data_IF_594600853175
#
_entry.id   IF_594600853175
#
_cell.length_a   1.000
_cell.length_b   1.000
_cell.length_c   1.000
_cell.angle_alpha   90.00
_cell.angle_beta   90.00
_cell.angle_gamma   90.00
#
_symmetry.space_group_name_H-M   'P 1'
#
loop_
_entity.id
_entity.type
_entity.pdbx_description
1 polymer ?
#
# COMPACT_ATOMS: atom_id res chain seq x y z
N UNK A 1 0.29 -26.63 -16.42
CA UNK A 1 -0.46 -25.93 -15.00
C UNK A 1 -0.65 -24.96 -14.99
N UNK A 2 -2.12 -24.37 -14.79
CA UNK A 2 -2.50 -22.75 -14.52
C UNK A 2 -2.34 -22.26 -13.32
N UNK A 3 -1.50 -20.66 -13.29
CA UNK A 3 -1.65 -20.30 -11.77
C UNK A 3 -2.78 -19.85 -10.89
N UNK A 4 -2.45 -20.84 -9.51
CA UNK A 4 -3.70 -20.23 -8.73
C UNK A 4 -2.91 -20.06 -7.22
N UNK A 5 -3.97 -18.88 -6.94
CA UNK A 5 -3.55 -18.05 -5.82
C UNK A 5 -4.80 -17.47 -4.94
N UNK A 6 -3.70 -17.54 -3.72
CA UNK A 6 -4.69 -17.37 -2.59
C UNK A 6 -3.80 -15.72 -2.03
N UNK A 7 -4.96 -14.43 -2.20
CA UNK A 7 -4.42 -13.35 -1.45
C UNK A 7 -4.97 -13.05 0.35
N UNK A 8 -4.04 -13.17 1.11
CA UNK A 8 -4.62 -12.76 2.43
C UNK A 8 -4.63 -10.75 2.66
N UNK A 9 -6.02 -10.86 3.02
CA UNK A 9 -6.36 -9.21 3.02
C UNK A 9 -6.88 -8.88 4.23
N UNK A 10 -5.94 -8.00 4.96
CA UNK A 10 -7.32 -7.58 6.19
C UNK A 10 -6.82 -6.18 6.77
N UNK A 11 -7.06 -5.39 5.66
CA UNK A 11 -7.65 -4.00 5.26
C UNK A 11 -7.63 -3.18 4.24
N UNK A 12 -8.38 -2.51 3.78
CA UNK A 12 -8.61 -2.05 2.90
C UNK A 12 -7.32 -1.27 1.83
N UNK A 13 -6.55 -0.75 3.18
CA UNK A 13 -5.11 -0.50 2.45
C UNK A 13 -4.41 -1.57 1.29
N UNK A 14 -4.38 -2.34 1.75
CA UNK A 14 -3.97 -4.12 1.62
C UNK A 14 -4.68 -4.68 0.37
N UNK A 15 -5.74 -4.16 0.31
CA UNK A 15 -7.63 -4.97 -0.42
C UNK A 15 -6.88 -3.51 -1.87
N UNK A 16 -7.02 -2.22 -1.88
CA UNK A 16 -6.30 -1.46 -2.68
C UNK A 16 -4.68 -1.59 -3.50
N UNK A 17 -3.66 -2.35 -2.48
CA UNK A 17 -2.47 -2.94 -3.02
C UNK A 17 -2.39 -4.00 -3.85
N UNK A 18 -3.57 -4.99 -4.01
CA UNK A 18 -3.66 -6.33 -3.91
C UNK A 18 -4.62 -6.02 -5.56
N UNK A 19 -5.20 -5.49 -5.61
CA UNK A 19 -6.79 -5.44 -6.34
C UNK A 19 -6.17 -5.44 -7.67
N UNK A 20 -4.90 -4.56 -8.16
CA UNK A 20 -4.34 -4.75 -9.40
C UNK A 20 -3.81 -5.93 -10.01
N UNK A 21 -3.72 -7.00 -9.40
CA UNK A 21 -3.07 -8.35 -9.51
C UNK A 21 -4.13 -9.17 -9.53
N UNK A 22 -4.60 -9.29 -8.33
CA UNK A 22 -6.31 -9.77 -8.81
C UNK A 22 -6.97 -9.72 -9.72
N UNK A 23 -7.22 -8.67 -10.00
CA UNK A 23 -8.36 -8.40 -11.33
C UNK A 23 -7.17 -8.61 -12.76
N UNK A 24 -5.75 -8.52 -12.51
CA UNK A 24 -5.31 -9.03 -13.84
C UNK A 24 -5.10 -10.76 -14.02
N UNK A 25 -4.80 -11.10 -12.72
CA UNK A 25 -5.26 -12.60 -12.56
C UNK A 25 -5.98 -13.70 -12.78
N UNK A 26 -7.14 -12.89 -12.79
CA UNK A 26 -9.00 -13.05 -13.32
C UNK A 26 -9.11 -13.00 -14.73
N UNK A 27 -8.52 -11.53 -15.24
CA UNK A 27 -8.65 -11.33 -16.85
C UNK A 27 -7.66 -12.36 -17.44
N UNK A 28 -6.79 -12.77 -16.93
CA UNK A 28 -6.01 -13.72 -17.76
C UNK A 28 -6.51 -15.57 -17.29
N UNK A 29 -7.85 -15.21 -16.94
CA UNK A 29 -8.38 -17.16 -16.61
C UNK A 29 -7.67 -17.70 -15.43
N UNK A 30 -6.98 -17.53 -14.54
CA UNK A 30 -6.07 -17.41 -13.59
C UNK A 30 -6.94 -18.20 -12.04
N UNK A 31 -7.28 -18.62 -11.34
CA UNK A 31 -7.70 -19.15 -10.38
C UNK A 31 -7.01 -17.97 -9.05
N UNK A 32 -8.05 -17.44 -8.87
CA UNK A 32 -7.99 -16.33 -7.24
C UNK A 32 -8.86 -16.83 -6.25
N UNK A 33 -8.32 -16.73 -5.40
CA UNK A 33 -8.72 -17.27 -4.06
C UNK A 33 -8.54 -15.79 -3.10
N UNK A 34 -9.52 -15.58 -2.46
CA UNK A 34 -9.60 -14.77 -1.53
C UNK A 34 -9.70 -14.83 -0.39
N UNK A 35 -8.87 -14.56 1.02
CA UNK A 35 -9.14 -14.71 2.38
C UNK A 35 -9.48 -13.44 3.17
N UNK A 36 -9.88 -13.05 3.51
CA UNK A 36 -9.81 -11.67 4.37
C UNK A 36 -10.36 -12.01 5.71
N UNK A 37 -9.61 -10.97 6.56
CA UNK A 37 -10.02 -11.03 8.25
C UNK A 37 -11.10 -10.67 8.41
N UNK A 38 -12.28 -11.03 9.39
CA UNK A 38 -12.98 -10.02 9.76
C UNK A 38 -13.16 -8.88 9.69
N UNK A 39 -12.54 -7.95 10.00
CA UNK A 39 -12.39 -6.96 10.63
C UNK A 39 -12.65 -5.39 9.25
N UNK A 40 -12.60 -6.15 8.08
CA UNK A 40 -12.89 -5.48 7.11
C UNK A 40 -14.19 -5.93 6.28
N UNK A 41 -15.33 -4.98 6.23
CA UNK A 41 -16.26 -5.01 5.47
C UNK A 41 -16.21 -4.81 3.90
N UNK A 42 -15.33 -5.89 2.95
CA UNK A 42 -15.08 -6.31 1.82
C UNK A 42 -16.56 -5.80 1.18
N UNK A 43 -17.94 -6.50 1.78
CA UNK A 43 -19.24 -6.31 0.99
C UNK A 43 -19.24 -5.48 0.01
N UNK A 44 -18.97 -3.93 0.36
CA UNK A 44 -19.24 -3.07 0.03
C UNK A 44 -18.06 -2.47 -1.08
N UNK A 45 -17.22 -2.86 -0.92
CA UNK A 45 -16.38 -2.54 -1.76
C UNK A 45 -16.66 -2.93 -3.44
N UNK A 46 -16.63 -1.83 -3.95
CA UNK A 46 -16.71 -1.76 -5.34
C UNK A 46 -15.48 -3.06 -6.27
N UNK A 47 -14.41 -2.87 -5.82
CA UNK A 47 -13.34 -3.98 -6.67
C UNK A 47 -13.65 -5.37 -6.08
N UNK A 48 -14.45 -5.57 -4.94
CA UNK A 48 -15.21 -6.85 -4.53
C UNK A 48 -16.05 -7.32 -5.09
N UNK A 49 -17.15 -6.22 -5.58
CA UNK A 49 -18.17 -6.66 -6.46
C UNK A 49 -17.89 -6.41 -7.69
N UNK A 50 -17.15 -6.33 -8.28
CA UNK A 50 -16.12 -6.30 -9.34
C UNK A 50 -15.72 -7.90 -9.51
N UNK A 51 -14.85 -8.32 -8.90
CA UNK A 51 -14.31 -9.81 -8.66
C UNK A 51 -15.25 -10.70 -8.68
N UNK A 52 -16.60 -10.67 -8.05
CA UNK A 52 -17.40 -11.44 -7.91
C UNK A 52 -17.96 -12.03 -9.34
N UNK A 53 -17.98 -11.12 -10.38
CA UNK A 53 -18.22 -11.74 -11.79
C UNK A 53 -17.76 -12.74 -12.32
N UNK A 54 -16.33 -12.93 -11.86
CA UNK A 54 -15.22 -13.63 -12.53
C UNK A 54 -15.47 -15.23 -11.92
N UNK A 55 -15.79 -16.09 -12.52
CA UNK A 55 -16.10 -17.77 -12.88
C UNK A 55 -15.18 -18.41 -11.51
N UNK A 56 -13.88 -17.63 -12.17
CA UNK A 56 -12.61 -18.11 -11.63
C UNK A 56 -12.11 -17.20 -10.29
N UNK A 57 -12.80 -16.49 -9.91
CA UNK A 57 -13.01 -16.15 -8.32
C UNK A 57 -13.97 -16.67 -7.22
N UNK A 58 -12.71 -16.86 -6.01
CA UNK A 58 -13.94 -17.70 -5.02
C UNK A 58 -13.32 -16.80 -3.86
N UNK A 59 -14.12 -16.89 -2.71
CA UNK A 59 -14.00 -16.41 -1.21
C UNK A 59 -13.72 -17.15 -0.18
N UNK A 60 -12.46 -17.58 0.14
CA UNK A 60 -12.49 -18.97 1.73
C UNK A 60 -13.02 -17.64 3.28
N UNK A 61 -14.01 -18.31 3.33
CA UNK A 61 -14.29 -18.28 4.67
C UNK A 61 -13.42 -18.48 5.66
N UNK A 62 -13.16 -17.71 6.23
CA UNK A 62 -11.88 -17.80 7.50
C UNK A 62 -12.69 -17.85 8.57
N UNK A 63 -12.11 -19.64 9.00
CA UNK A 63 -12.44 -20.32 10.40
C UNK A 63 -12.07 -19.80 11.44
N UNK A 64 -13.40 -19.34 12.66
CA UNK A 64 -12.92 -18.55 13.36
C UNK A 64 -10.90 -18.95 14.10
N UNK A 65 -10.29 -19.19 14.04
CA UNK A 65 -9.03 -20.00 14.97
C UNK A 65 -8.22 -18.77 15.14
N UNK A 66 -8.74 -18.13 16.42
CA UNK A 66 -7.73 -17.60 17.08
C UNK A 66 -6.15 -18.18 17.59
N UNK A 67 -6.56 -19.12 17.37
CA UNK A 67 -5.32 -20.09 18.03
C UNK A 67 -3.43 -19.75 16.87
N UNK A 68 -4.03 -19.13 15.59
CA UNK A 68 -2.90 -18.42 14.90
C UNK A 68 -2.05 -17.28 15.78
N UNK A 69 -2.65 -16.78 16.67
CA UNK A 69 -1.39 -15.96 17.35
C UNK A 69 -0.41 -16.63 18.42
N UNK A 70 -1.22 -17.80 18.85
CA UNK A 70 -0.61 -18.99 19.72
C UNK A 70 0.54 -19.39 18.80
N UNK A 71 0.52 -19.97 17.66
CA UNK A 71 1.30 -20.56 16.71
C UNK A 71 2.77 -19.82 16.71
N UNK A 72 2.78 -18.92 16.33
CA UNK A 72 3.94 -17.63 16.21
C UNK A 72 4.74 -17.70 17.78
N UNK A 73 3.83 -17.21 19.04
CA UNK A 73 3.91 -16.92 19.94
C UNK A 73 5.06 -18.34 20.92
N UNK A 74 4.41 -19.68 20.29
CA UNK A 74 4.74 -21.23 20.79
C UNK A 74 6.26 -21.15 20.26
N UNK A 75 6.31 -20.57 19.08
CA UNK A 75 7.64 -20.55 18.59
C UNK A 75 9.00 -19.74 18.88
N UNK A 76 8.54 -18.50 18.96
CA UNK A 76 8.96 -17.51 19.68
C UNK A 76 9.42 -17.85 20.75
N UNK A 77 8.52 -18.71 22.51
CA UNK A 77 8.32 -19.06 23.31
C UNK A 77 9.30 -20.52 23.99
N UNK A 78 9.21 -21.34 22.41
CA UNK A 78 10.10 -22.10 22.71
C UNK A 78 11.68 -22.18 22.73
N UNK A 79 11.47 -21.06 21.84
CA UNK A 79 12.91 -20.57 21.30
C UNK A 79 13.73 -19.83 23.28
N UNK A 80 12.52 -19.23 23.58
CA UNK A 80 12.85 -18.67 25.44
C UNK A 80 12.73 -19.55 26.29
N UNK A 81 12.13 -20.48 26.25
CA UNK A 81 12.19 -21.72 27.01
C UNK A 81 13.13 -22.84 27.05
N UNK A 82 13.77 -23.11 26.46
CA UNK A 82 14.58 -23.63 25.87
C UNK A 82 16.12 -23.79 27.15
N UNK A 83 15.91 -21.92 27.53
CA UNK A 83 16.87 -21.93 28.52
C UNK A 83 16.23 -21.89 29.82
N UNK A 84 14.93 -22.86 30.30
CA UNK A 84 14.68 -22.51 31.52
C UNK A 84 14.18 -24.20 32.06
N UNK A 85 14.66 -24.90 32.92
CA UNK A 85 13.80 -26.71 33.45
C UNK A 85 12.57 -26.21 34.16
N UNK A 86 11.39 -25.95 33.25
CA UNK A 86 10.33 -26.08 33.55
C UNK A 86 9.64 -26.38 32.62
N UNK A 87 8.45 -27.63 32.88
CA UNK A 87 6.92 -27.90 31.76
C UNK A 87 7.39 -29.14 30.68
N UNK A 88 7.31 -30.19 31.25
CA UNK A 88 7.50 -30.99 29.92
C UNK A 88 5.98 -31.56 29.14
N UNK A 89 4.73 -31.59 30.36
CA UNK A 89 3.12 -31.72 30.19
C UNK A 89 2.66 -30.63 29.25
N UNK A 90 3.08 -29.47 29.63
CA UNK A 90 2.24 -28.62 28.51
C UNK A 90 2.87 -28.74 27.64
N UNK A 91 3.85 -28.72 27.63
CA UNK A 91 4.80 -28.59 25.64
C UNK A 91 3.96 -29.54 25.33
N UNK A 92 3.98 -30.82 25.47
CA UNK A 92 3.19 -31.63 24.54
C UNK A 92 1.96 -31.61 24.43
N UNK A 93 1.31 -30.97 25.50
CA UNK A 93 -0.14 -30.72 24.49
C UNK A 93 -0.22 -29.43 23.87
N UNK A 94 1.22 -28.19 24.00
CA UNK A 94 0.40 -27.24 23.13
C UNK A 94 1.50 -27.62 21.87
N UNK A 95 2.60 -28.87 21.41
CA UNK A 95 2.95 -29.41 20.32
C UNK A 95 1.77 -29.77 19.63
N UNK A 96 1.22 -31.07 20.23
CA UNK A 96 -0.16 -31.72 19.70
C UNK A 96 -1.17 -30.84 19.08
N UNK A 97 -1.50 -29.84 20.02
CA UNK A 97 -2.75 -28.86 19.13
C UNK A 97 -1.95 -27.96 18.16
N UNK A 98 -0.56 -27.67 17.91
CA UNK A 98 -0.19 -27.32 17.00
C UNK A 98 0.07 -28.04 15.71
N UNK A 99 0.11 -28.90 15.82
CA UNK A 99 0.08 -30.34 14.74
C UNK A 99 -1.09 -30.07 14.51
N UNK A 100 -1.68 -30.84 15.05
CA UNK A 100 -3.54 -30.37 14.58
C UNK A 100 -3.54 -29.28 13.90
N UNK A 101 -3.34 -28.13 14.53
CA UNK A 101 -3.96 -27.12 13.69
C UNK A 101 -3.38 -27.30 11.77
N UNK A 102 -1.45 -27.44 11.97
CA UNK A 102 -0.44 -27.28 10.96
C UNK A 102 -1.48 -28.55 9.89
N UNK A 103 -1.86 -29.83 10.34
CA UNK A 103 -1.91 -30.61 9.42
C UNK A 103 -3.56 -30.16 9.13
N UNK A 104 -4.69 -29.84 9.81
CA UNK A 104 -5.45 -29.69 8.91
C UNK A 104 -5.27 -28.25 8.09
N UNK A 105 -4.26 -27.03 8.25
CA UNK A 105 -4.24 -26.18 7.27
C UNK A 105 -3.70 -26.51 6.13
N UNK A 106 -2.50 -27.47 6.46
CA UNK A 106 -1.66 -27.91 5.07
C UNK A 106 -3.12 -28.93 4.12
N UNK A 107 -3.41 -29.81 4.79
CA UNK A 107 -5.08 -30.16 4.28
C UNK A 107 -5.89 -29.66 3.32
N UNK A 108 -6.28 -28.27 4.79
CA UNK A 108 -7.08 -27.42 3.58
C UNK A 108 -6.32 -26.60 2.27
N UNK A 109 -5.25 -26.24 2.29
CA UNK A 109 -4.26 -25.64 1.32
C UNK A 109 -4.32 -26.21 0.15
N UNK A 110 -4.16 -28.03 0.40
CA UNK A 110 -3.72 -28.84 -0.68
C UNK A 110 -5.24 -29.45 -1.06
N UNK A 111 -6.16 -29.26 -0.52
CA UNK A 111 -7.70 -29.45 -1.16
C UNK A 111 -7.87 -28.23 -2.51
N UNK A 112 -7.55 -27.20 -1.91
CA UNK A 112 -7.57 -26.17 -2.88
C UNK A 112 -6.91 -26.25 -4.02
N UNK A 113 -5.47 -26.63 -4.25
CA UNK A 113 -4.46 -26.85 -4.95
C UNK A 113 -3.93 -25.25 -5.33
N UNK A 114 -3.30 -24.52 -4.94
CA UNK A 114 -2.94 -23.17 -4.66
C UNK A 114 -1.30 -23.52 -5.33
N UNK A 115 -0.41 -22.32 -5.87
CA UNK A 115 0.76 -22.20 -5.61
C UNK A 115 1.27 -21.59 -5.40
N UNK A 116 0.52 -20.18 -4.82
CA UNK A 116 0.98 -19.11 -4.60
C UNK A 116 0.16 -18.47 -3.49
N UNK A 117 1.13 -17.73 -2.50
CA UNK A 117 0.09 -16.67 -1.63
C UNK A 117 0.38 -15.75 -1.28
N UNK A 118 -0.16 -14.69 -1.67
CA UNK A 118 0.52 -13.29 -0.97
C UNK A 118 -0.25 -12.67 0.35
N UNK A 119 0.52 -12.31 0.71
CA UNK A 119 0.56 -11.40 1.81
C UNK A 119 0.92 -9.34 1.57
N UNK A 120 0.12 -8.67 2.43
CA UNK A 120 0.72 -7.34 2.33
C UNK A 120 1.56 -7.28 3.33
N UNK A 121 2.21 -6.39 3.30
CA UNK A 121 3.70 -5.87 4.07
C UNK A 121 3.17 -5.90 5.31
N UNK A 122 4.19 -6.42 6.34
CA UNK A 122 3.82 -7.07 7.89
C UNK A 122 2.79 -7.66 7.68
N UNK A 123 1.90 -8.09 7.20
CA UNK A 123 1.04 -9.72 7.65
C UNK A 123 1.70 -10.85 7.84
N UNK A 124 1.86 -11.15 8.93
CA UNK A 124 2.23 -12.53 8.97
C UNK A 124 1.09 -13.42 9.56
N UNK A 125 0.63 -14.00 8.70
CA UNK A 125 -0.67 -15.03 8.12
C UNK A 125 0.21 -16.35 8.85
N UNK A 126 -1.00 -16.95 9.05
CA UNK A 126 -0.91 -18.38 9.80
C UNK A 126 -1.20 -19.50 8.60
N UNK A 127 -1.00 -18.82 7.38
CA UNK A 127 -0.55 -19.97 6.21
C UNK A 127 1.07 -19.96 5.62
N UNK A 128 1.82 -19.30 6.11
CA UNK A 128 3.08 -19.15 6.20
C UNK A 128 3.95 -20.41 6.19
N UNK A 129 3.50 -21.10 7.69
CA UNK A 129 4.73 -22.60 7.68
C UNK A 129 3.27 -23.12 7.37
N UNK A 130 2.18 -23.80 6.88
CA UNK A 130 1.60 -24.70 6.06
C UNK A 130 2.13 -24.80 4.91
N UNK A 131 2.50 -23.74 4.04
CA UNK A 131 2.31 -23.05 2.51
C UNK A 131 4.17 -24.02 2.51
N UNK A 132 4.85 -23.48 3.40
CA UNK A 132 6.18 -24.15 2.81
C UNK A 132 6.27 -26.01 3.31
N UNK A 133 5.50 -26.11 4.24
CA UNK A 133 5.21 -27.84 3.60
C UNK A 133 4.62 -28.18 2.92
N UNK A 134 4.03 -27.79 1.63
CA UNK A 134 3.18 -28.17 0.11
C UNK A 134 3.82 -27.12 -0.95
N UNK A 135 4.96 -26.88 -0.47
CA UNK A 135 5.61 -26.04 -1.63
C UNK A 135 5.02 -24.67 -2.47
N UNK A 136 4.26 -24.21 -1.42
CA UNK A 136 3.34 -23.46 -2.09
C UNK A 136 3.72 -21.96 -1.48
N UNK A 137 4.38 -21.15 -2.61
CA UNK A 137 5.44 -20.04 -2.34
C UNK A 137 4.52 -18.79 -2.02
N UNK A 138 4.97 -18.35 -0.92
CA UNK A 138 4.54 -17.34 -0.26
C UNK A 138 5.02 -16.15 -0.50
N UNK A 139 4.44 -14.88 -0.95
CA UNK A 139 5.01 -13.62 -1.88
C UNK A 139 4.87 -12.72 -0.95
N UNK A 140 4.71 -11.31 -0.31
CA UNK A 140 4.78 -10.67 0.34
C UNK A 140 4.62 -9.51 -1.00
N UNK A 141 3.84 -8.18 -0.95
CA UNK A 141 3.32 -7.71 -1.67
C UNK A 141 3.91 -5.96 -1.12
N UNK A 142 4.59 -4.68 -2.02
CA UNK A 142 4.89 -3.79 -1.59
C UNK A 142 3.97 -3.03 -0.60
N UNK A 143 3.91 -2.17 0.21
CA UNK A 143 2.89 -1.53 0.80
C UNK A 143 2.84 0.07 0.27
N UNK A 144 2.17 -0.14 -1.19
CA UNK A 144 2.25 1.06 -1.74
C UNK A 144 3.73 1.34 -2.50
N UNK A 145 3.81 2.88 -2.95
CA UNK A 145 4.96 3.00 -3.32
C UNK A 145 5.90 4.13 -1.98
N UNK A 146 7.04 4.22 -2.38
CA UNK A 146 8.52 4.96 -1.61
C UNK A 146 8.82 5.92 -2.43
N UNK A 147 8.10 6.98 -2.01
CA UNK A 147 8.09 8.36 -2.77
C UNK A 147 9.58 9.01 -1.98
N UNK A 148 9.83 8.76 -1.27
CA UNK A 148 10.91 9.50 -0.12
C UNK A 148 12.75 9.12 -0.80
N UNK A 149 13.08 10.44 -0.98
CA UNK A 149 14.91 10.06 -0.98
C UNK A 149 15.55 9.96 -0.13
N UNK A 150 15.42 10.66 0.88
CA UNK A 150 16.21 10.40 2.50
C UNK A 150 15.76 9.24 2.94
N UNK A 151 16.53 9.33 4.18
CA UNK A 151 16.62 7.70 4.66
C UNK A 151 16.15 7.68 5.89
N UNK A 152 16.48 8.94 6.45
CA UNK A 152 15.70 9.82 7.53
C UNK A 152 14.04 10.34 6.95
N UNK A 153 13.09 9.48 7.02
CA UNK A 153 11.52 9.74 6.88
C UNK A 153 10.48 10.42 7.51
N UNK A 154 11.00 10.01 8.41
CA UNK A 154 9.92 10.03 9.86
C UNK A 154 11.01 10.16 11.22
N UNK A 155 10.26 10.87 12.05
CA UNK A 155 10.38 10.76 13.85
C UNK A 155 10.66 9.67 14.50
N UNK A 156 10.15 8.69 14.18
CA UNK A 156 10.44 6.89 14.55
C UNK A 156 11.63 6.56 14.26
N UNK A 157 11.52 6.86 12.37
CA UNK A 157 12.79 6.20 12.13
C UNK A 157 13.85 6.70 12.74
N UNK A 158 13.94 7.93 12.56
CA UNK A 158 15.11 9.23 13.19
C UNK A 158 15.86 8.72 14.96
N UNK A 159 14.60 8.03 15.21
CA UNK A 159 14.83 7.83 16.93
C UNK A 159 15.63 6.31 16.48
N UNK A 160 15.01 5.28 16.26
CA UNK A 160 15.59 4.20 15.98
C UNK A 160 16.85 3.85 15.28
N UNK A 161 17.06 5.20 14.14
CA UNK A 161 18.29 4.75 13.81
C UNK A 161 19.64 5.20 14.61
N UNK A 162 18.87 6.85 15.54
CA UNK A 162 20.08 7.34 16.67
C UNK A 162 20.46 5.88 17.32
N UNK A 163 19.89 4.89 17.48
CA UNK A 163 20.12 3.58 18.27
C UNK A 163 20.77 2.44 17.46
N UNK A 164 22.04 2.88 17.40
CA UNK A 164 23.04 2.17 15.56
C UNK A 164 22.71 0.52 15.95
N UNK A 165 23.05 0.38 17.33
CA UNK A 165 22.82 -1.38 17.41
C UNK A 165 21.27 -1.71 17.35
N UNK A 166 20.37 -1.36 17.11
CA UNK A 166 18.99 -2.21 16.86
C UNK A 166 18.52 -1.80 15.45
N UNK A 167 19.30 -1.40 14.61
CA UNK A 167 18.76 -1.12 13.18
C UNK A 167 18.88 -2.41 12.14
N UNK A 168 19.68 -3.39 12.57
CA UNK A 168 19.78 -4.58 11.76
C UNK A 168 19.10 -5.57 11.62
N UNK A 169 17.60 -5.62 12.76
CA UNK A 169 16.87 -6.83 12.59
C UNK A 169 15.34 -6.08 12.41
N UNK A 170 14.97 -4.81 12.22
CA UNK A 170 13.92 -3.95 12.27
C UNK A 170 12.73 -5.02 11.29
N UNK A 171 13.34 -5.46 10.47
CA UNK A 171 12.59 -6.40 9.08
C UNK A 171 12.64 -7.79 9.23
N UNK A 172 13.79 -7.96 10.05
CA UNK A 172 13.95 -9.65 9.63
C UNK A 172 12.68 -10.84 9.94
N UNK A 173 12.15 -10.24 10.56
CA UNK A 173 10.80 -11.30 10.76
C UNK A 173 10.05 -11.18 9.24
N UNK A 174 10.91 -10.67 8.50
CA UNK A 174 9.80 -10.64 6.82
C UNK A 174 10.66 -11.69 6.14
N UNK A 175 11.85 -11.84 6.36
CA UNK A 175 12.43 -13.06 6.06
C UNK A 175 11.64 -15.03 5.89
N UNK A 176 11.14 -14.62 6.45
CA UNK A 176 9.88 -15.94 6.76
C UNK A 176 9.68 -16.38 5.27
N UNK A 177 9.20 -15.32 4.45
CA UNK A 177 8.40 -15.42 3.04
C UNK A 177 9.71 -15.79 2.20
N UNK A 178 9.12 -16.37 0.96
CA UNK A 178 10.09 -16.87 -0.17
C UNK A 178 10.31 -15.87 -0.90
N UNK A 179 9.45 -14.82 -1.10
CA UNK A 179 9.47 -13.62 -1.98
C UNK A 179 9.48 -12.53 -1.19
N UNK A 180 9.90 -11.14 -1.37
CA UNK A 180 9.86 -9.77 -0.72
C UNK A 180 9.95 -9.13 -1.43
N UNK A 181 8.64 -9.09 -2.34
CA UNK A 181 8.65 -7.94 -3.10
C UNK A 181 8.69 -5.99 -3.37
N UNK A 182 9.31 -5.58 -3.05
CA UNK A 182 9.34 -4.27 -3.80
C UNK A 182 9.25 -3.26 -4.70
N UNK A 183 8.78 -1.95 -4.91
CA UNK A 183 8.66 -1.32 -5.82
C UNK A 183 9.52 -0.57 -6.71
N UNK A 184 11.31 -0.41 -5.99
CA UNK A 184 12.46 -0.19 -6.60
C UNK A 184 13.24 -0.27 -5.87
N UNK A 185 14.62 -0.37 -6.40
CA UNK A 185 15.96 -0.37 -6.37
C UNK A 185 16.21 0.47 -5.26
N UNK A 186 15.60 1.73 -4.50
CA UNK A 186 15.84 2.57 -3.83
C UNK A 186 15.35 1.84 -2.43
N UNK A 187 13.89 1.34 -2.51
CA UNK A 187 13.60 0.53 -1.22
C UNK A 187 13.93 -0.86 -0.96
N UNK A 188 14.32 -1.38 -2.00
CA UNK A 188 15.59 -2.86 -2.31
C UNK A 188 16.79 -2.43 -1.56
N UNK A 189 17.53 -1.34 -1.78
CA UNK A 189 18.58 -1.08 -0.27
C UNK A 189 18.32 -0.68 0.95
N UNK A 190 17.38 -0.08 0.89
CA UNK A 190 16.76 0.51 2.31
C UNK A 190 16.14 -0.67 3.03
N UNK A 191 15.44 -1.77 2.43
CA UNK A 191 15.19 -3.51 3.06
C UNK A 191 16.14 -3.99 3.22
N UNK A 192 17.34 -4.05 2.28
CA UNK A 192 18.46 -4.61 2.96
C UNK A 192 19.21 -4.12 4.10
N UNK A 193 19.20 -2.67 4.51
CA UNK A 193 19.75 -2.34 5.42
C UNK A 193 19.05 -2.47 6.86
N UNK A 194 17.62 -2.94 6.70
CA UNK A 194 16.73 -3.24 7.77
C UNK A 194 16.61 -4.25 7.95
N UNK A 195 17.40 -5.58 7.51
CA UNK A 195 17.52 -7.03 8.12
C UNK A 195 17.17 -7.46 6.99
N UNK A 196 16.20 -7.28 5.76
CA UNK A 196 15.73 -8.39 4.89
C UNK A 196 17.22 -9.17 4.09
N UNK A 197 16.66 -10.58 3.98
CA UNK A 197 17.72 -11.40 3.13
C UNK A 197 17.82 -10.33 1.69
N UNK A 198 18.88 -10.65 1.13
CA UNK A 198 18.95 -10.52 -0.48
C UNK A 198 18.30 -11.42 -1.32
N UNK A 199 18.61 -12.86 -0.78
CA UNK A 199 18.05 -13.82 -1.59
C UNK A 199 16.49 -13.75 -1.73
N UNK A 200 15.75 -13.39 -1.00
CA UNK A 200 14.31 -13.08 -0.99
C UNK A 200 13.62 -12.08 -1.75
N UNK A 201 14.59 -10.56 -1.24
CA UNK A 201 14.37 -9.57 -1.96
C UNK A 201 14.49 -9.09 -3.60
N UNK A 202 12.81 -9.30 -3.90
CA UNK A 202 13.09 -9.01 -5.60
C UNK A 202 12.50 -7.68 -5.53
N UNK A 203 12.90 -6.90 -6.86
CA UNK A 203 12.19 -5.72 -7.06
C UNK A 203 11.50 -6.13 -8.47
N UNK A 204 9.96 -6.04 -8.10
CA UNK A 204 8.97 -6.33 -9.13
C UNK A 204 7.77 -5.38 -9.62
N UNK A 205 8.66 -3.94 -9.09
CA UNK A 205 7.34 -2.93 -9.31
C UNK A 205 6.05 -2.92 -8.15
N UNK A 206 4.87 -1.86 -8.00
CA UNK A 206 4.13 -1.64 -7.61
C UNK A 206 3.31 -1.96 -8.28
N UNK A 207 2.35 -3.13 -7.87
CA UNK A 207 1.21 -3.70 -8.95
C UNK A 207 0.27 -2.43 -8.92
N UNK A 208 -0.45 -2.02 -7.42
CA UNK A 208 -1.38 -0.46 -7.76
C UNK A 208 -0.59 0.50 -8.26
N UNK A 209 0.45 0.92 -9.22
CA UNK A 209 0.56 2.02 -9.99
C UNK A 209 1.14 1.42 -11.05
N UNK A 210 0.14 0.45 -11.77
CA UNK A 210 -0.15 -0.01 -13.13
C UNK A 210 -1.02 0.63 -13.98
N UNK A 211 -0.58 1.30 -15.14
CA UNK A 211 -1.31 1.93 -15.80
C UNK A 211 -2.39 1.14 -16.45
N UNK A 212 -2.22 0.35 -16.68
CA UNK A 212 -3.75 -0.80 -16.90
C UNK A 212 -4.76 -0.90 -16.32
N UNK A 213 -4.16 -0.78 -14.58
CA UNK A 213 -5.05 -0.89 -13.36
C UNK A 213 -5.61 0.31 -13.24
N UNK A 214 -4.77 1.50 -13.35
CA UNK A 214 -5.39 2.90 -12.92
C UNK A 214 -6.27 3.45 -14.07
N UNK A 215 -5.93 3.23 -14.84
CA UNK A 215 -7.33 3.17 -16.12
C UNK A 215 -8.25 2.80 -16.28
N UNK A 216 -8.44 1.01 -15.63
CA UNK A 216 -10.00 0.67 -15.90
C UNK A 216 -10.50 0.85 -14.61
N UNK A 217 -9.74 1.18 -13.42
CA UNK A 217 -10.49 0.93 -12.01
C UNK A 217 -11.07 2.97 -11.75
N UNK A 218 -10.39 3.59 -12.84
CA UNK A 218 -11.31 5.02 -12.59
C UNK A 218 -12.53 5.09 -13.76
N UNK A 219 -12.21 4.08 -14.36
CA UNK A 219 -13.36 4.07 -15.59
C UNK A 219 -14.33 3.27 -14.90
N UNK A 220 -14.27 2.44 -14.14
CA UNK A 220 -15.32 1.93 -13.49
C UNK A 220 -15.86 2.81 -12.31
N UNK A 221 -14.91 3.74 -11.90
CA UNK A 221 -15.66 4.76 -10.77
C UNK A 221 -16.22 5.79 -11.36
N UNK A 222 -15.53 6.42 -12.69
CA UNK A 222 -16.37 7.05 -13.77
C UNK A 222 -17.64 6.72 -13.95
N UNK A 223 -18.29 5.81 -14.17
CA UNK A 223 -19.48 5.32 -14.61
C UNK A 223 -20.86 5.22 -13.18
N UNK A 224 -20.28 4.85 -12.17
CA UNK A 224 -21.24 4.96 -10.87
C UNK A 224 -21.49 6.52 -10.17
N UNK A 225 -20.38 7.06 -10.64
CA UNK A 225 -20.09 8.86 -9.95
C UNK A 225 -21.25 9.54 -11.15
N UNK A 226 -21.62 9.55 -12.17
CA UNK A 226 -21.94 10.17 -13.21
C UNK A 226 -22.97 11.68 -12.83
N UNK A 227 -23.43 11.51 -11.85
CA UNK A 227 -24.10 13.06 -11.22
C UNK A 227 -23.80 13.70 -10.43
N UNK A 228 -22.59 13.53 -9.71
CA UNK A 228 -21.66 14.10 -8.66
C UNK A 228 -21.25 15.93 -9.14
N UNK A 229 -21.56 17.10 -8.42
CA UNK A 229 -21.37 17.92 -8.41
C UNK A 229 -19.61 18.69 -8.55
N UNK A 230 -19.20 18.88 -9.37
CA UNK A 230 -17.31 18.85 -9.41
C UNK A 230 -17.04 20.01 -8.23
N UNK A 231 -16.06 19.47 -7.25
CA UNK A 231 -15.55 20.58 -6.92
C UNK A 231 -14.34 20.62 -7.20
N UNK A 232 -13.95 21.94 -7.06
CA UNK A 232 -12.72 22.82 -7.08
C UNK A 232 -11.19 21.83 -7.00
N UNK A 233 -11.73 21.92 -5.43
CA UNK A 233 -9.56 21.40 -4.85
C UNK A 233 -10.38 20.46 -4.32
N UNK A 234 -9.00 19.41 -4.27
CA UNK A 234 -8.69 18.29 -2.87
C UNK A 234 -7.33 18.25 -2.20
N UNK A 235 -7.22 18.67 -0.77
CA UNK A 235 -6.25 18.88 -0.38
C UNK A 235 -6.05 17.16 0.21
N UNK A 236 -5.15 15.96 -0.79
CA UNK A 236 -4.16 15.08 -0.21
C UNK A 236 -3.64 15.29 1.13
N UNK A 237 -3.63 15.08 2.42
CA UNK A 237 -3.07 15.55 3.51
C UNK A 237 -2.00 14.02 4.26
N UNK A 238 -1.11 14.32 3.78
CA UNK A 238 0.02 12.92 4.36
C UNK A 238 -0.01 12.84 5.81
N UNK A 239 0.55 11.73 6.27
CA UNK A 239 0.72 11.40 7.58
C UNK A 239 1.85 12.33 8.37
N UNK A 240 1.64 13.15 9.32
CA UNK A 240 2.15 13.86 9.62
C UNK A 240 3.11 13.71 10.60
N UNK A 241 3.77 12.32 11.00
CA UNK A 241 4.99 12.59 11.40
C UNK A 241 6.14 12.19 10.47
N UNK A 242 5.93 12.29 9.38
CA UNK A 242 6.94 12.57 8.05
C UNK A 242 6.97 14.29 7.83
N UNK A 243 7.57 14.81 8.78
CA UNK A 243 8.24 15.86 8.91
C UNK A 243 7.32 17.05 7.84
N UNK A 244 6.19 16.82 8.23
CA UNK A 244 5.57 17.88 7.54
C UNK A 244 5.41 19.41 8.60
N UNK A 245 5.41 20.56 8.02
CA UNK A 245 4.80 21.64 8.77
C UNK A 245 3.38 21.87 8.48
N UNK A 246 3.00 21.59 10.12
CA UNK A 246 1.35 21.55 10.22
C UNK A 246 0.93 22.67 9.98
N UNK A 247 1.87 23.81 10.52
CA UNK A 247 0.98 24.89 10.41
C UNK A 247 0.98 25.57 9.30
N UNK A 248 1.95 25.87 8.65
CA UNK A 248 2.06 26.26 7.32
C UNK A 248 1.06 25.59 6.00
N UNK A 249 0.52 24.62 6.56
CA UNK A 249 -0.31 23.09 5.69
C UNK A 249 -1.93 24.02 6.10
N UNK A 250 -1.77 23.92 7.02
CA UNK A 250 -3.09 25.01 7.30
C UNK A 250 -3.57 26.23 6.94
N UNK A 251 -2.34 27.06 7.17
CA UNK A 251 -2.45 28.17 6.20
C UNK A 251 -2.41 28.50 4.85
N UNK A 252 -2.28 27.60 4.17
CA UNK A 252 -2.14 27.52 3.07
C UNK A 252 -3.65 27.14 2.48
N UNK A 253 -4.29 25.63 3.47
CA UNK A 253 -5.25 25.87 3.12
C UNK A 253 -6.20 26.53 3.56
N UNK A 254 -6.27 27.19 4.59
CA UNK A 254 -7.09 29.25 4.81
C UNK A 254 -7.25 29.82 3.75
N UNK A 255 -5.91 30.08 3.24
CA UNK A 255 -5.90 31.13 1.78
C UNK A 255 -6.35 30.66 0.41
N UNK A 256 -6.85 29.22 0.41
CA UNK A 256 -7.48 28.33 -0.61
C UNK A 256 -8.81 27.94 -0.35
N UNK A 257 -8.83 28.10 0.84
CA UNK A 257 -10.51 28.27 1.29
C UNK A 257 -11.28 29.83 1.26
N UNK A 258 -10.47 30.86 1.75
CA UNK A 258 -10.95 32.18 1.34
C UNK A 258 -11.12 32.63 -0.08
N UNK A 259 -10.27 31.82 -1.40
CA UNK A 259 -9.94 32.39 -2.71
C UNK A 259 -11.63 30.82 -3.36
N UNK A 260 -11.76 30.05 -2.40
CA UNK A 260 -12.89 29.08 -2.72
C UNK A 260 -13.51 28.56 -2.21
N UNK A 261 -14.60 29.46 -1.47
CA UNK A 261 -15.36 28.86 -0.31
C UNK A 261 -16.16 27.87 -0.50
N UNK A 262 -16.57 27.26 0.09
CA UNK A 262 -17.56 25.92 -0.03
C UNK A 262 -16.99 24.36 -1.34
N UNK A 263 -15.90 24.87 -1.49
CA UNK A 263 -15.48 23.87 -3.16
C UNK A 263 -14.08 23.26 -2.83
N UNK A 264 -13.66 22.75 -1.60
CA UNK A 264 -12.67 22.85 -0.60
C UNK A 264 -12.96 21.56 -0.27
N UNK A 265 -12.05 20.37 -0.50
CA UNK A 265 -12.43 19.13 0.51
C UNK A 265 -10.69 18.87 0.67
N UNK A 266 -10.74 18.51 2.37
CA UNK A 266 -9.54 17.76 2.45
C UNK A 266 -9.50 16.16 2.63
N UNK A 267 -8.97 15.43 2.55
CA UNK A 267 -8.66 13.68 2.72
C UNK A 267 -7.64 13.47 3.76
N UNK A 268 -7.90 13.69 4.96
CA UNK A 268 -6.79 13.47 5.53
C UNK A 268 -5.97 12.07 5.28
N UNK A 269 -5.13 11.64 6.14
CA UNK A 269 -4.24 10.19 6.10
C UNK A 269 -5.33 9.10 7.67
N UNK A 270 -5.31 8.01 6.36
CA UNK A 270 -5.91 6.88 7.37
C UNK A 270 -5.45 6.18 8.25
N UNK A 271 -4.17 6.88 8.07
CA UNK A 271 -3.33 6.13 10.04
C UNK A 271 -2.65 7.37 11.08
N UNK A 272 -2.57 7.18 12.04
CA UNK A 272 -1.82 8.14 13.15
C UNK A 272 -3.01 8.88 14.00
N UNK A 273 -3.24 8.13 14.94
CA UNK A 273 -4.33 8.40 15.48
C UNK A 273 -3.94 9.14 17.27
N UNK A 274 -2.31 8.57 17.23
CA UNK A 274 -1.95 8.40 18.51
C UNK A 274 -0.67 9.15 19.00
N UNK A 275 0.37 9.96 18.05
CA UNK A 275 1.48 11.13 18.10
C UNK A 275 0.79 12.40 17.93
N UNK A 276 1.41 13.26 19.07
CA UNK A 276 1.28 14.45 19.26
C UNK A 276 1.01 15.37 18.00
N UNK A 277 1.42 14.99 16.98
CA UNK A 277 1.67 15.67 15.23
C UNK A 277 -0.16 15.54 14.86
N UNK A 278 -0.41 14.03 15.11
CA UNK A 278 -1.59 13.87 14.75
C UNK A 278 -2.82 14.87 15.52
N UNK A 279 -2.86 14.58 16.78
CA UNK A 279 -3.29 15.24 17.61
C UNK A 279 -3.56 16.56 17.64
N UNK A 280 -2.62 17.24 17.27
CA UNK A 280 -2.26 19.03 16.36
C UNK A 280 -3.24 18.89 15.32
N UNK A 281 -2.80 18.57 14.50
CA UNK A 281 -3.88 18.18 12.93
C UNK A 281 -4.88 18.13 12.52
N UNK A 282 -5.36 16.57 13.74
CA UNK A 282 -7.14 16.96 14.49
C UNK A 282 -7.60 17.80 14.99
N UNK A 283 -6.99 18.84 16.02
CA UNK A 283 -7.78 19.88 16.46
C UNK A 283 -7.72 20.85 15.31
N UNK A 284 -7.06 21.03 14.34
CA UNK A 284 -6.62 22.11 13.30
C UNK A 284 -7.89 21.79 12.59
N UNK A 285 -8.12 20.03 11.90
CA UNK A 285 -8.79 19.70 10.91
C UNK A 285 -10.72 20.19 12.00
N UNK A 286 -10.57 19.75 12.81
CA UNK A 286 -12.06 19.87 13.75
C UNK A 286 -12.27 21.79 13.20
N UNK A 287 -11.40 22.45 13.54
CA UNK A 287 -11.17 24.23 13.88
C UNK A 287 -11.82 24.27 12.46
N UNK A 288 -10.87 23.92 11.36
CA UNK A 288 -11.48 24.49 10.38
C UNK A 288 -12.66 24.16 9.36
N UNK A 289 -13.23 22.46 9.77
CA UNK A 289 -14.67 22.22 9.71
C UNK A 289 -15.62 23.13 10.73
N UNK A 290 -15.42 23.68 11.48
CA UNK A 290 -16.18 24.26 12.22
C UNK A 290 -16.47 25.67 11.55
N UNK A 291 -15.12 26.59 11.65
CA UNK A 291 -15.16 27.55 11.73
C UNK A 291 -15.23 27.94 9.95
N UNK A 292 -14.43 27.63 9.06
CA UNK A 292 -14.09 27.55 7.58
C UNK A 292 -14.61 26.63 6.64
N UNK A 293 -15.84 25.93 7.19
CA UNK A 293 -16.58 24.98 6.24
C UNK A 293 -15.85 24.45 5.48
N UNK A 294 -14.54 23.92 5.56
CA UNK A 294 -13.79 22.79 5.21
C UNK A 294 -14.36 21.08 4.88
N UNK A 295 -14.77 20.91 4.30
CA UNK A 295 -15.22 19.50 3.78
C UNK A 295 -13.95 18.75 4.16
N UNK A 296 -14.60 17.45 5.30
CA UNK A 296 -13.41 16.55 5.21
C UNK A 296 -13.82 15.29 5.33
N UNK A 297 -13.31 14.57 4.03
CA UNK A 297 -13.78 13.04 3.51
C UNK A 297 -12.86 11.99 4.06
N UNK A 298 -13.55 11.30 5.35
CA UNK A 298 -12.60 10.53 6.16
C UNK A 298 -13.37 9.20 5.20
N UNK A 299 -14.55 9.14 4.76
CA UNK A 299 -15.46 7.95 5.00
C UNK A 299 -14.92 7.34 3.74
N UNK A 300 -14.77 8.96 2.73
CA UNK A 300 -14.79 8.44 1.05
C UNK A 300 -13.45 8.01 0.17
N UNK A 301 -13.41 7.14 -0.40
CA UNK A 301 -12.07 6.55 -1.22
C UNK A 301 -11.38 7.74 -2.13
N UNK A 302 -10.32 7.92 -1.57
CA UNK A 302 -9.52 9.01 -2.42
C UNK A 302 -9.12 8.40 -4.03
N UNK A 303 -9.65 7.57 -4.80
CA UNK A 303 -9.90 7.79 -6.18
C UNK A 303 -11.18 8.09 -6.57
N UNK A 304 -12.66 8.18 -5.91
CA UNK A 304 -13.57 8.55 -5.97
C UNK A 304 -13.45 10.10 -5.96
N UNK A 305 -12.22 11.02 -4.78
CA UNK A 305 -12.42 12.33 -4.42
C UNK A 305 -11.18 12.75 -5.71
N UNK A 306 -10.38 12.09 -6.06
CA UNK A 306 -9.34 12.37 -7.52
C UNK A 306 -10.40 12.70 -8.10
N UNK A 307 -11.01 11.84 -8.77
CA UNK A 307 -12.37 11.70 -9.80
C UNK A 307 -13.49 13.76 -9.50
N UNK A 308 -13.94 13.52 -8.37
CA UNK A 308 -14.90 14.32 -7.85
C UNK A 308 -14.19 15.68 -8.23
N UNK A 309 -13.20 16.07 -8.03
CA UNK A 309 -12.25 17.76 -8.03
C UNK A 309 -11.23 17.79 -8.95
N UNK A 310 -11.45 18.98 -9.55
CA UNK A 310 -10.96 19.49 -11.01
C UNK A 310 -8.92 19.69 -10.33
N UNK A 311 -8.85 20.43 -9.54
CA UNK A 311 -7.18 20.65 -9.00
C UNK A 311 -7.16 19.95 -7.67
N UNK A 312 -5.98 18.86 -7.45
CA UNK A 312 -5.48 18.05 -6.63
C UNK A 312 -4.11 18.75 -5.97
N UNK A 313 -4.27 19.13 -4.73
CA UNK A 313 -2.76 19.61 -4.02
C UNK A 313 -2.72 18.18 -2.88
N UNK A 314 -1.33 18.25 -3.10
CA UNK A 314 -1.01 16.82 -2.42
C UNK A 314 0.76 17.31 -1.62
N UNK A 315 1.33 16.41 -1.14
CA UNK A 315 3.09 16.21 -0.90
C UNK A 315 2.81 15.14 0.31
N UNK A 316 4.12 14.50 0.14
CA UNK A 316 4.47 13.34 1.08
C UNK A 316 3.25 12.36 1.12
N UNK A 317 2.60 12.25 -0.30
CA UNK A 317 1.71 10.78 -0.55
C UNK A 317 2.08 10.46 -1.85
N UNK A 318 2.09 9.12 -2.26
CA UNK A 318 2.33 8.49 -3.57
C UNK A 318 0.46 8.45 -3.79
N UNK A 319 -0.26 8.42 -3.28
CA UNK A 319 -1.56 8.60 -4.27
C UNK A 319 -0.98 9.75 -5.65
N UNK A 320 -0.42 10.88 -5.65
CA UNK A 320 -0.16 11.79 -6.44
C UNK A 320 -0.07 10.61 -7.55
N UNK A 321 0.41 10.02 -7.63
CA UNK A 321 0.75 9.06 -8.88
C UNK A 321 -0.29 8.97 -9.68
N UNK A 322 -1.53 8.41 -8.92
CA UNK A 322 -2.68 8.45 -9.60
C UNK A 322 -3.49 9.62 -10.83
N UNK A 323 -3.25 10.88 -9.59
CA UNK A 323 -3.90 12.43 -10.21
C UNK A 323 -3.05 12.31 -11.70
N UNK A 324 -1.57 11.77 -11.78
CA UNK A 324 -0.50 12.35 -12.73
C UNK A 324 -0.93 11.41 -13.89
N UNK A 325 -1.25 10.53 -13.55
CA UNK A 325 -2.13 9.25 -14.78
C UNK A 325 -2.66 9.86 -15.48
N UNK A 326 -3.86 10.28 -14.86
CA UNK A 326 -4.88 10.99 -14.77
C UNK A 326 -5.26 12.04 -15.50
N UNK A 327 -3.88 12.67 -15.54
CA UNK A 327 -3.79 14.29 -16.30
C UNK A 327 -5.10 15.51 -15.61
N UNK A 328 -4.88 14.76 -14.20
CA UNK A 328 -5.64 15.78 -13.07
C UNK A 328 -4.46 16.91 -13.16
N UNK A 329 -5.12 18.21 -12.75
CA UNK A 329 -4.12 19.84 -12.47
C UNK A 329 -3.88 19.50 -10.92
N UNK A 330 -3.00 19.05 -10.93
CA UNK A 330 -2.26 18.72 -9.70
C UNK A 330 -0.89 19.94 -9.51
N UNK A 331 -0.52 20.00 -8.29
CA UNK A 331 -0.01 21.02 -7.35
C UNK A 331 0.64 19.83 -6.14
N UNK A 332 2.12 19.98 -6.02
CA UNK A 332 3.11 19.43 -5.39
C UNK A 332 3.33 20.54 -4.71
N UNK A 333 2.65 20.52 -3.17
CA UNK A 333 3.52 21.26 -2.53
C UNK A 333 4.33 21.24 -1.17
N UNK A 334 5.62 20.93 -2.08
CA UNK A 334 6.73 20.47 -1.36
C UNK A 334 7.60 21.12 -0.03
N UNK A 335 7.19 22.46 -0.50
CA UNK A 335 7.76 23.27 0.35
C UNK A 335 6.95 22.97 1.78
N UNK A 336 5.84 22.56 2.07
CA UNK A 336 5.49 22.03 3.28
C UNK A 336 5.97 20.83 4.08
N UNK A 337 6.54 20.00 3.23
CA UNK A 337 7.49 19.08 3.83
C UNK A 337 9.24 19.53 3.55
N UNK A 338 9.98 18.71 4.77
CA UNK A 338 11.38 18.82 5.16
C UNK A 338 12.06 17.33 3.99
N UNK A 339 11.27 16.41 3.49
CA UNK A 339 11.49 15.33 2.91
C UNK A 339 11.87 15.35 1.74
N UNK A 340 12.89 14.91 0.85
CA UNK A 340 12.95 15.05 -0.87
C UNK A 340 12.12 13.76 -1.06
N UNK A 341 11.31 14.11 -2.68
CA UNK A 341 10.76 13.06 -2.96
C UNK A 341 11.12 12.87 -4.09
N UNK A 342 10.66 11.78 -4.84
CA UNK A 342 10.93 11.17 -5.99
C UNK A 342 9.96 12.59 -7.20
N UNK A 343 9.14 13.54 -6.78
CA UNK A 343 8.51 14.64 -7.53
C UNK A 343 9.71 15.77 -7.48
N UNK A 344 10.29 16.14 -7.03
CA UNK A 344 11.35 17.16 -6.92
C UNK A 344 12.61 16.68 -7.95
N UNK A 345 12.88 15.64 -7.52
CA UNK A 345 14.02 14.85 -8.81
C UNK A 345 13.71 15.03 -10.51
N UNK A 346 12.11 14.76 -10.28
CA UNK A 346 11.55 14.67 -11.85
C UNK A 346 11.13 16.65 -12.25
N UNK A 347 11.81 17.13 -11.41
CA UNK A 347 11.61 18.60 -11.95
C UNK A 347 10.08 19.23 -12.06
N UNK A 348 9.25 18.72 -11.76
CA UNK A 348 7.94 19.15 -12.14
C UNK A 348 7.59 20.45 -12.13
N UNK A 349 6.96 21.02 -13.33
CA UNK A 349 6.62 22.37 -13.41
C UNK A 349 5.31 22.69 -12.33
N UNK A 350 4.64 21.90 -11.49
CA UNK A 350 3.97 21.68 -10.90
C UNK A 350 4.28 21.39 -9.56
N UNK A 351 5.50 21.68 -8.93
CA UNK A 351 6.11 21.07 -7.41
C UNK A 351 6.28 23.04 -7.20
N UNK A 352 5.76 23.10 -6.19
CA UNK A 352 5.94 25.03 -5.68
C UNK A 352 6.55 25.01 -4.83
N UNK A 353 7.23 26.14 -4.52
CA UNK A 353 8.35 26.31 -3.89
C UNK A 353 8.04 27.13 -2.04
N UNK A 354 6.67 27.65 -2.80
CA UNK A 354 5.47 28.53 -1.57
C UNK A 354 4.08 28.44 -1.85
N UNK A 355 3.43 28.73 -0.30
CA UNK A 355 2.24 28.93 -0.55
C UNK A 355 1.77 29.94 -2.21
N UNK A 356 2.36 30.97 -2.25
CA UNK A 356 2.05 32.26 -2.85
C UNK A 356 1.63 31.08 -4.28
N UNK A 357 2.85 30.54 -4.79
CA UNK A 357 2.84 29.91 -5.94
C UNK A 357 2.25 28.87 -6.15
N UNK A 358 1.58 28.29 -5.36
CA UNK A 358 0.59 27.32 -5.12
C UNK A 358 -0.97 27.91 -5.25
N UNK A 359 -1.21 29.01 -5.03
CA UNK A 359 -2.51 29.83 -5.17
C UNK A 359 -2.56 30.57 -6.95
N UNK A 360 -1.49 31.39 -6.73
CA UNK A 360 -1.39 31.14 -8.44
C UNK A 360 -1.31 30.81 -9.51
N UNK A 361 -1.07 29.18 -9.21
CA UNK A 361 -1.09 28.08 -9.97
C UNK A 361 -2.71 27.85 -10.15
N UNK A 362 -3.53 28.00 -8.97
CA UNK A 362 -5.03 27.40 -8.95
C UNK A 362 -5.47 28.45 -9.45
N UNK A 363 -5.25 30.19 -9.16
CA UNK A 363 -6.06 31.32 -9.89
C UNK A 363 -5.83 31.47 -11.64
N UNK A 364 -4.48 31.53 -11.93
CA UNK A 364 -4.09 31.70 -13.37
C UNK A 364 -4.62 30.33 -14.00
N UNK A 365 -4.78 29.60 -13.71
CA UNK A 365 -5.33 27.79 -13.97
C UNK A 365 -3.77 26.91 -14.94
N UNK A 366 -2.59 27.91 -14.38
CA UNK A 366 -1.37 27.29 -15.22
C UNK A 366 -1.06 26.03 -14.58
N UNK A 367 -1.34 24.93 -15.43
CA UNK A 367 -0.84 24.03 -15.24
C UNK A 367 -0.84 23.29 -16.93
N UNK A 368 0.71 23.80 -17.30
CA UNK A 368 0.99 23.69 -19.13
C UNK A 368 1.31 21.55 -19.01
N UNK A 369 0.65 21.43 -20.17
CA UNK A 369 0.37 20.10 -20.24
C UNK A 369 1.50 19.38 -20.87
N UNK A 370 2.42 20.29 -21.64
CA UNK A 370 3.90 19.66 -22.44
C UNK A 370 4.86 18.88 -21.46
N UNK A 371 5.36 19.21 -20.43
CA UNK A 371 5.61 18.54 -19.09
C UNK A 371 5.40 17.28 -18.62
N UNK A 372 3.96 17.35 -18.54
CA UNK A 372 3.33 15.92 -18.30
C UNK A 372 3.57 14.83 -18.64
N UNK A 373 4.24 14.75 -19.90
CA UNK A 373 4.77 13.53 -20.59
C UNK A 373 5.96 13.11 -20.23
N UNK A 374 6.98 13.93 -20.09
CA UNK A 374 8.45 13.74 -19.48
C UNK A 374 8.37 13.13 -17.67
N UNK A 375 7.39 13.87 -17.58
CA UNK A 375 7.32 13.37 -16.02
C UNK A 375 6.44 11.48 -16.34
N UNK A 376 5.52 11.53 -16.59
CA UNK A 376 5.02 10.53 -17.28
C UNK A 376 6.06 9.60 -17.83
N UNK A 377 6.97 9.80 -18.32
CA UNK A 377 8.21 8.81 -18.60
C UNK A 377 9.25 8.47 -17.88
N UNK A 378 9.31 9.44 -16.75
CA UNK A 378 10.47 9.83 -16.04
C UNK A 378 9.73 8.86 -14.23
N UNK A 379 8.26 9.05 -14.02
CA UNK A 379 7.77 8.37 -13.05
C UNK A 379 7.58 7.24 -13.54
N UNK A 380 7.19 6.87 -14.84
CA UNK A 380 7.49 5.14 -15.71
C UNK A 380 8.76 4.64 -15.12
N UNK A 381 10.38 5.21 -15.92
CA UNK A 381 11.09 5.31 -14.93
C UNK A 381 11.39 4.56 -13.98
N UNK A 382 10.90 5.45 -12.77
CA UNK A 382 11.06 5.20 -11.60
C UNK A 382 10.03 3.94 -10.85
N UNK A 383 8.74 3.72 -11.44
CA UNK A 383 7.92 3.24 -11.38
C UNK A 383 7.88 1.90 -11.76
N UNK A 384 8.04 1.94 -12.99
CA UNK A 384 8.40 0.46 -13.82
C UNK A 384 9.61 -0.03 -13.27
N UNK A 385 11.06 0.67 -13.51
CA UNK A 385 12.07 0.25 -13.64
C UNK A 385 12.19 -1.18 -14.68
N UNK A 386 11.24 -1.47 -15.56
CA UNK A 386 10.80 -2.33 -16.52
C UNK A 386 11.16 -1.51 -17.91
N UNK A 387 11.85 -1.96 -18.82
CA UNK A 387 12.18 -1.92 -20.08
C UNK A 387 10.94 -1.20 -20.87
N UNK A 388 11.03 -0.02 -21.12
CA UNK A 388 10.03 1.22 -21.41
C UNK A 388 8.43 0.38 -22.55
N UNK A 389 8.50 -0.39 -22.49
CA UNK A 389 7.92 -1.77 -23.09
C UNK A 389 6.46 -2.52 -22.70
N UNK A 390 6.38 -2.61 -20.89
CA UNK A 390 5.83 -3.70 -20.76
C UNK A 390 4.95 -3.22 -19.36
N UNK A 391 3.64 -3.55 -19.32
CA UNK A 391 3.12 -2.91 -17.67
C UNK A 391 3.66 -3.63 -16.61
N UNK A 392 3.62 -3.25 -15.36
CA UNK A 392 4.53 -3.72 -13.95
C UNK A 392 3.21 -5.20 -13.86
N UNK A 393 1.91 -5.10 -14.31
CA UNK A 393 1.28 -6.58 -14.70
C UNK A 393 2.03 -7.64 -14.98
N UNK A 394 2.54 -7.25 -15.98
CA UNK A 394 2.97 -8.06 -17.29
C UNK A 394 4.19 -8.89 -16.43
N UNK A 395 4.92 -8.09 -15.61
CA UNK A 395 5.84 -8.41 -15.11
C UNK A 395 5.75 -9.45 -13.96
N UNK A 396 4.60 -9.35 -13.30
CA UNK A 396 4.49 -10.37 -12.24
C UNK A 396 3.93 -11.46 -12.76
N UNK A 397 3.32 -11.66 -14.35
CA UNK A 397 2.87 -12.58 -14.66
C UNK A 397 3.87 -13.53 -14.53
N UNK A 398 5.47 -13.05 -15.67
CA UNK A 398 6.45 -13.55 -16.05
C UNK A 398 7.46 -14.29 -14.86
N UNK A 399 7.12 -13.29 -13.82
CA UNK A 399 7.88 -13.80 -13.02
C UNK A 399 7.15 -15.15 -12.03
N UNK A 400 5.88 -14.74 -11.80
CA UNK A 400 5.35 -16.11 -11.31
C UNK A 400 5.06 -17.33 -12.10
N UNK A 401 5.44 -17.22 -13.38
CA UNK A 401 5.74 -18.18 -14.36
C UNK A 401 6.82 -18.61 -14.28
N UNK A 402 8.39 -18.00 -14.23
CA UNK A 402 8.79 -18.05 -14.00
C UNK A 402 9.43 -19.12 -12.96
N UNK A 403 9.14 -18.81 -11.52
CA UNK A 403 8.98 -19.60 -10.26
C UNK A 403 8.56 -20.89 -10.28
N UNK A 404 7.02 -20.77 -11.19
CA UNK A 404 6.59 -21.89 -11.52
C UNK A 404 7.09 -23.41 -12.28
N UNK A 405 8.40 -22.78 -13.17
CA UNK A 405 9.04 -23.63 -14.38
C UNK A 405 10.01 -24.00 -13.36
N UNK A 406 10.52 -23.34 -12.47
CA UNK A 406 11.62 -23.76 -11.65
C UNK A 406 11.25 -25.30 -10.60
N UNK A 407 10.39 -25.27 -10.39
CA UNK A 407 9.68 -26.41 -9.26
C UNK A 407 9.93 -27.13 -10.50
N UNK A 408 9.53 -27.47 -11.54
CA UNK A 408 9.26 -29.07 -12.48
C UNK A 408 10.67 -29.40 -12.97
N UNK A 409 11.82 -28.70 -12.36
CA UNK A 409 13.16 -29.62 -12.54
C UNK A 409 13.70 -30.08 -11.51
N UNK A 410 13.18 -30.03 -10.29
CA UNK A 410 13.37 -31.30 -9.46
C UNK A 410 12.10 -31.89 -9.33
#
# INVERSE_FOLDING_TARGET
MKISSLFYINSENNFDQASPLIWFLLKKKYKVFLQISQNFNYEEDYRFKLFKNFDNFKVLKQSEHKESFFLYYFLKVLNFIIKKNFIYIKKNFYLFSFLKTLFSKVSNLRKIGINFIFYSWGDFSHHIIPAKFLDIHSIALPHGFNIYLNENTNYLLSNTLKNKNKTFEIFSDHNLYDYYIVENQITKARALNLGINEKIIKVWGSARYSKKWIKYNYSILKKNLAQLNKKKVLFLLPHWSFKVDIDKTFKLVKEVLNKFPNQVTAKPHVRGKFNKYDLKANKLLTKFKNKYNLKIANKVKTPELILKHEIIIGFGTSVLIDALYLNKKLIIADHLQKNKTIYTLCKLSNVTKSSMQCIDKIITNDFTSKKSKEFQDLADKFILQLNKKKDILDNYINELQKIKTLDKKF
#
